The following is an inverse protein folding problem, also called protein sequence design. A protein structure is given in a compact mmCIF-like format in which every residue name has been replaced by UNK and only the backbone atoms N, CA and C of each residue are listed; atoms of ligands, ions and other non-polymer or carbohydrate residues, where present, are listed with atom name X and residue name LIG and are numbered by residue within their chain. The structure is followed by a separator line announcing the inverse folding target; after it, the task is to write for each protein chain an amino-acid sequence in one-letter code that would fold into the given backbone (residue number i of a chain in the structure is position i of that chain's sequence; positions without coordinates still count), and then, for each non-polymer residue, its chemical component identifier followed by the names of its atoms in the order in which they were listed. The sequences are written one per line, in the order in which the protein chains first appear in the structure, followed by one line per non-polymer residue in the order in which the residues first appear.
data_IF_146630027646
#
_entry.id   IF_146630027646
#
_cell.length_a   1.000
_cell.length_b   1.000
_cell.length_c   1.000
_cell.angle_alpha   90.00
_cell.angle_beta   90.00
_cell.angle_gamma   90.00
#
_symmetry.space_group_name_H-M   'P 1'
#
loop_
_entity.id
_entity.type
_entity.pdbx_description
1 polymer ?
#
# COMPACT_ATOMS: atom_id res chain seq x y z
N UNK A 1 34.12 53.36 29.68
CA UNK A 1 33.92 54.35 28.23
C UNK A 1 33.52 53.51 27.10
N UNK A 2 32.35 54.08 26.48
CA UNK A 2 31.83 53.77 25.35
C UNK A 2 32.13 54.64 23.82
N UNK A 3 32.66 54.27 22.90
CA UNK A 3 33.15 55.09 21.94
C UNK A 3 31.95 55.55 20.94
N UNK A 4 31.10 56.58 21.10
CA UNK A 4 30.79 56.83 19.89
C UNK A 4 31.34 56.92 18.11
N UNK A 5 30.77 56.46 17.46
CA UNK A 5 31.58 56.56 15.75
C UNK A 5 30.15 57.66 15.49
N UNK A 6 30.34 58.93 14.79
CA UNK A 6 29.83 60.19 14.35
C UNK A 6 29.45 59.43 12.92
N UNK A 7 28.47 59.27 12.26
CA UNK A 7 28.10 59.01 10.66
C UNK A 7 27.65 61.08 9.97
N UNK A 8 29.01 60.76 9.03
CA UNK A 8 28.93 61.98 8.51
C UNK A 8 27.19 61.98 7.14
N UNK A 9 27.13 62.94 7.34
CA UNK A 9 25.94 62.95 5.86
C UNK A 9 26.58 63.61 4.78
N UNK A 10 26.35 62.92 3.71
CA UNK A 10 26.80 63.08 2.42
C UNK A 10 25.37 63.65 1.53
N UNK A 11 25.94 65.44 1.14
CA UNK A 11 24.44 65.82 0.24
C UNK A 11 25.15 65.46 -1.42
N UNK A 12 23.91 65.03 -1.87
CA UNK A 12 23.54 64.79 -2.91
C UNK A 12 22.87 65.61 -3.96
N UNK A 13 23.68 66.37 -4.57
CA UNK A 13 23.42 67.62 -5.87
C UNK A 13 22.30 67.28 -6.48
N UNK A 14 21.08 67.44 -6.92
CA UNK A 14 20.19 66.92 -7.83
C UNK A 14 20.49 68.17 -9.13
N UNK A 15 21.15 66.93 -9.65
CA UNK A 15 21.18 67.51 -11.58
C UNK A 15 19.34 67.22 -12.31
N UNK A 16 18.83 68.35 -12.57
CA UNK A 16 18.01 68.65 -13.54
C UNK A 16 17.79 67.95 -14.73
N UNK A 17 17.36 67.12 -15.25
CA UNK A 17 17.50 66.67 -16.22
C UNK A 17 16.17 67.00 -17.39
N UNK A 18 16.28 67.92 -18.33
CA UNK A 18 15.54 68.13 -19.56
C UNK A 18 14.91 67.36 -20.01
N UNK A 19 13.45 67.07 -19.86
CA UNK A 19 12.48 66.13 -20.58
C UNK A 19 12.61 66.07 -22.14
N UNK A 20 13.25 65.34 -22.36
CA UNK A 20 12.76 64.90 -24.35
C UNK A 20 11.37 64.29 -24.12
N UNK A 21 10.94 64.80 -25.23
CA UNK A 21 9.41 63.80 -25.33
C UNK A 21 9.92 63.24 -26.14
N UNK A 22 9.33 61.41 -26.00
CA UNK A 22 9.26 60.53 -26.82
C UNK A 22 8.49 60.45 -28.03
N UNK A 23 9.03 60.58 -29.31
CA UNK A 23 7.90 60.25 -30.19
C UNK A 23 7.57 59.21 -30.64
N UNK A 24 6.26 59.15 -30.27
CA UNK A 24 5.32 57.70 -30.28
C UNK A 24 5.39 57.42 -31.45
N UNK A 25 6.25 56.22 -31.48
CA UNK A 25 6.27 55.03 -32.64
C UNK A 25 5.31 54.06 -32.60
N UNK A 26 4.34 54.23 -33.35
CA UNK A 26 2.98 52.63 -33.00
C UNK A 26 3.99 51.70 -33.60
N UNK A 27 4.34 51.26 -32.63
CA UNK A 27 4.94 49.70 -32.84
C UNK A 27 3.88 48.52 -32.93
N UNK A 28 3.54 48.16 -34.63
CA UNK A 28 2.00 47.51 -34.65
C UNK A 28 2.69 46.08 -34.37
N UNK A 29 1.78 45.33 -33.10
CA UNK A 29 2.38 44.61 -32.52
C UNK A 29 1.52 43.41 -33.32
N UNK A 30 2.45 42.69 -33.95
CA UNK A 30 1.91 41.54 -34.92
C UNK A 30 2.05 40.53 -33.72
N UNK A 31 0.96 40.37 -33.42
CA UNK A 31 0.35 39.00 -32.37
C UNK A 31 0.75 38.14 -32.90
N UNK A 32 1.75 37.48 -33.05
CA UNK A 32 2.16 35.63 -33.28
C UNK A 32 1.63 34.85 -32.82
N UNK A 33 0.61 34.39 -33.49
CA UNK A 33 -0.63 33.44 -32.86
C UNK A 33 0.60 31.91 -32.86
N UNK A 34 0.71 31.53 -31.40
CA UNK A 34 1.25 30.69 -31.27
C UNK A 34 1.04 29.60 -31.42
N UNK A 35 1.41 28.92 -32.52
CA UNK A 35 0.84 27.77 -33.18
C UNK A 35 0.51 26.90 -31.98
N UNK A 36 -0.70 26.30 -32.01
CA UNK A 36 -1.48 25.28 -31.39
C UNK A 36 -0.94 23.96 -31.39
N UNK A 37 0.19 24.08 -30.68
CA UNK A 37 0.79 22.87 -30.22
C UNK A 37 -0.26 21.98 -29.88
N UNK A 38 -0.47 21.22 -31.43
CA UNK A 38 -1.34 19.69 -31.05
C UNK A 38 -0.62 18.78 -29.79
N UNK A 39 -0.69 18.71 -28.53
CA UNK A 39 -0.70 18.37 -27.39
C UNK A 39 -0.57 16.43 -27.55
N UNK A 40 -0.15 16.15 -28.47
CA UNK A 40 -0.28 14.46 -29.09
C UNK A 40 -0.36 13.68 -27.14
N UNK A 41 -1.36 13.26 -27.09
CA UNK A 41 -1.66 12.33 -25.58
C UNK A 41 -0.97 11.34 -25.67
N UNK A 42 0.00 11.57 -24.49
CA UNK A 42 0.87 10.52 -24.14
C UNK A 42 0.16 9.27 -23.84
N UNK A 43 0.79 7.67 -24.87
CA UNK A 43 0.10 6.79 -24.62
C UNK A 43 -0.60 6.63 -23.13
N UNK A 44 -0.16 6.73 -22.25
CA UNK A 44 -0.33 6.44 -20.51
C UNK A 44 -1.30 7.45 -20.65
N UNK A 45 -1.68 8.69 -21.12
CA UNK A 45 -2.83 9.64 -20.95
C UNK A 45 -4.23 8.64 -21.62
N UNK A 46 -3.82 8.27 -22.74
CA UNK A 46 -4.80 7.29 -23.73
C UNK A 46 -5.80 6.28 -22.96
N UNK A 47 -4.37 5.64 -22.20
CA UNK A 47 -4.65 4.24 -21.42
C UNK A 47 -5.39 4.42 -20.42
N UNK A 48 -5.33 5.30 -19.76
CA UNK A 48 -6.09 5.76 -18.38
C UNK A 48 -7.45 6.52 -18.87
N UNK A 49 -7.66 6.87 -20.05
CA UNK A 49 -8.55 7.68 -20.35
C UNK A 49 -9.63 6.49 -20.59
N UNK A 50 -9.22 5.67 -21.43
CA UNK A 50 -9.90 4.46 -22.14
C UNK A 50 -10.14 3.03 -21.43
N UNK A 51 -9.71 3.03 -20.00
CA UNK A 51 -9.30 2.03 -18.89
C UNK A 51 -10.71 1.59 -18.12
N UNK A 52 -11.59 1.00 -17.86
CA UNK A 52 -12.71 0.79 -16.95
C UNK A 52 -11.42 0.84 -15.61
N UNK A 53 -12.33 1.64 -14.75
CA UNK A 53 -11.74 2.41 -13.21
C UNK A 53 -12.48 0.81 -12.57
N UNK A 54 -11.95 0.16 -11.72
CA UNK A 54 -12.50 -1.04 -10.92
C UNK A 54 -12.02 -0.62 -8.99
N UNK A 55 -12.44 -1.04 -8.48
CA UNK A 55 -12.41 -0.83 -7.10
C UNK A 55 -13.21 -2.08 -6.11
N UNK A 56 -12.45 -2.32 -5.39
CA UNK A 56 -13.27 -3.26 -3.85
C UNK A 56 -12.81 -3.50 -2.91
N UNK A 57 -13.72 -2.95 -1.94
CA UNK A 57 -13.49 -2.67 -0.41
C UNK A 57 -14.03 -3.64 0.13
N UNK A 58 -12.29 -4.49 0.81
CA UNK A 58 -12.43 -6.05 1.73
C UNK A 58 -12.30 -5.45 2.87
N UNK A 59 -13.46 -6.43 3.61
CA UNK A 59 -13.40 -5.88 5.11
C UNK A 59 -12.54 -7.04 5.34
N UNK A 60 -12.18 -7.17 6.75
CA UNK A 60 -11.46 -8.13 7.69
C UNK A 60 -12.28 -9.18 7.65
N UNK A 61 -12.00 -10.45 7.33
CA UNK A 61 -12.70 -11.88 8.06
C UNK A 61 -11.48 -12.65 8.86
N UNK A 62 -11.71 -12.32 9.74
CA UNK A 62 -10.86 -13.59 11.19
C UNK A 62 -11.39 -14.38 11.47
N UNK A 63 -10.12 -15.54 11.66
CA UNK A 63 -10.31 -17.21 11.20
C UNK A 63 -9.63 -17.57 12.39
N UNK A 64 -9.80 -18.79 12.95
CA UNK A 64 -8.89 -19.38 13.96
C UNK A 64 -8.07 -20.73 13.24
N UNK A 65 -9.06 -20.92 12.42
CA UNK A 65 -8.18 -22.55 11.78
C UNK A 65 -7.66 -22.18 10.11
N UNK A 66 -7.60 -20.49 9.99
CA UNK A 66 -7.55 -20.33 8.29
C UNK A 66 -8.21 -21.28 7.77
N UNK A 67 -9.86 -21.77 7.69
CA UNK A 67 -10.69 -22.00 7.20
C UNK A 67 -11.94 -21.06 6.96
N UNK A 68 -12.76 -21.40 6.39
CA UNK A 68 -14.26 -20.39 6.43
C UNK A 68 -14.83 -20.42 7.62
N UNK A 69 -14.48 -20.91 8.58
CA UNK A 69 -15.04 -21.06 9.79
C UNK A 69 -14.58 -19.57 10.76
N UNK A 70 -15.41 -18.33 10.96
CA UNK A 70 -14.52 -17.06 11.35
C UNK A 70 -16.11 -16.36 11.19
N UNK A 71 -15.42 -14.62 11.21
CA UNK A 71 -16.09 -14.05 11.21
C UNK A 71 -15.99 -12.06 10.97
N UNK A 72 -16.40 -11.52 10.54
CA UNK A 72 -16.26 -9.84 10.51
C UNK A 72 -15.93 -9.51 11.93
N UNK A 73 -16.17 -9.79 13.01
CA UNK A 73 -14.95 -9.62 13.97
C UNK A 73 -13.92 -9.04 14.60
N UNK A 74 -13.76 -8.04 14.96
CA UNK A 74 -12.80 -7.46 15.67
C UNK A 74 -11.39 -8.43 15.85
N UNK A 75 -10.28 -9.00 15.17
CA UNK A 75 -8.93 -9.12 15.67
C UNK A 75 -8.36 -8.87 16.63
N UNK A 76 -8.80 -10.16 17.58
CA UNK A 76 -8.03 -9.48 18.97
C UNK A 76 -6.64 -10.17 18.71
N UNK A 77 -5.09 -9.89 19.90
CA UNK A 77 -3.94 -10.10 19.41
C UNK A 77 -3.69 -10.47 21.16
N UNK A 78 -3.16 -11.27 21.51
CA UNK A 78 -3.21 -11.58 23.05
C UNK A 78 -1.57 -10.95 23.34
N UNK A 79 -1.48 -9.93 24.37
CA UNK A 79 -0.08 -10.02 24.56
C UNK A 79 1.48 -11.11 24.53
N UNK A 80 1.08 -12.35 25.38
CA UNK A 80 1.76 -13.45 25.45
C UNK A 80 2.04 -13.88 24.21
N UNK A 81 1.16 -14.45 23.35
CA UNK A 81 1.40 -14.78 21.78
C UNK A 81 1.63 -13.87 20.79
N UNK A 82 1.28 -12.89 20.70
CA UNK A 82 1.95 -11.82 19.34
C UNK A 82 0.81 -11.98 18.69
N UNK A 83 1.26 -11.88 17.45
CA UNK A 83 0.58 -12.14 16.24
C UNK A 83 1.49 -11.67 14.77
N UNK A 84 1.39 -12.96 13.85
CA UNK A 84 2.20 -12.85 12.58
C UNK A 84 0.65 -13.36 11.50
N UNK A 85 0.37 -11.90 10.69
CA UNK A 85 -0.69 -12.28 9.61
C UNK A 85 0.15 -11.78 8.49
N UNK A 86 -0.64 -12.25 7.42
CA UNK A 86 -0.37 -12.21 6.01
C UNK A 86 -1.38 -12.65 5.08
N UNK A 87 -2.05 -11.53 4.16
CA UNK A 87 -2.68 -11.66 2.98
C UNK A 87 -1.99 -11.37 1.98
N UNK A 88 -2.65 -11.83 0.53
CA UNK A 88 -2.33 -11.87 -0.61
C UNK A 88 -3.73 -10.76 -1.13
N UNK A 89 -3.48 -9.15 -1.72
CA UNK A 89 -4.07 -8.41 -1.85
C UNK A 89 -5.23 -8.12 -3.32
N UNK A 90 -3.90 -8.76 -3.96
CA UNK A 90 -4.90 -9.08 -5.29
C UNK A 90 -4.99 -10.46 -5.58
N UNK A 91 -5.17 -11.71 -4.53
CA UNK A 91 -5.84 -13.12 -5.21
C UNK A 91 -7.49 -13.01 -5.17
N UNK A 92 -7.77 -12.81 -6.82
CA UNK A 92 -8.75 -12.51 -6.61
C UNK A 92 -9.73 -13.48 -7.92
N UNK A 93 -10.50 -14.54 -8.09
CA UNK A 93 -11.17 -15.24 -9.33
C UNK A 93 -12.05 -14.15 -10.19
N UNK A 94 -11.89 -14.36 -11.71
CA UNK A 94 -12.48 -13.84 -12.46
C UNK A 94 -14.35 -13.64 -12.52
N UNK A 95 -14.77 -13.23 -12.44
CA UNK A 95 -15.97 -13.44 -11.99
C UNK A 95 -16.77 -12.30 -13.82
N UNK A 96 -17.34 -13.33 -14.69
CA UNK A 96 -18.08 -12.84 -15.87
C UNK A 96 -19.52 -12.19 -15.39
N UNK A 97 -19.08 -10.78 -14.91
CA UNK A 97 -20.50 -10.34 -14.63
C UNK A 97 -21.13 -9.59 -15.68
N UNK A 98 -22.34 -10.24 -15.93
CA UNK A 98 -23.73 -9.66 -17.01
C UNK A 98 -24.07 -8.19 -16.51
N UNK A 99 -23.44 -7.89 -15.68
CA UNK A 99 -23.60 -6.33 -15.13
C UNK A 99 -22.15 -5.57 -15.68
N UNK A 100 -22.47 -4.41 -16.94
CA UNK A 100 -21.45 -3.74 -17.18
C UNK A 100 -20.84 -2.57 -16.14
N UNK A 101 -22.04 -2.66 -15.35
CA UNK A 101 -21.07 -1.51 -13.81
C UNK A 101 -21.05 -2.32 -12.44
N UNK A 102 -20.73 -3.28 -13.06
CA UNK A 102 -19.77 -3.80 -11.68
C UNK A 102 -18.27 -3.62 -11.93
N UNK A 103 -18.02 -2.90 -11.01
CA UNK A 103 -16.68 -2.53 -9.99
C UNK A 103 -16.01 -3.23 -9.61
N UNK A 104 -16.36 -4.18 -8.64
CA UNK A 104 -15.92 -4.66 -7.20
C UNK A 104 -14.99 -5.85 -8.25
N UNK A 105 -15.45 -6.40 -9.33
CA UNK A 105 -14.84 -7.65 -10.14
C UNK A 105 -14.04 -7.57 -11.13
N UNK A 106 -13.40 -8.27 -11.23
CA UNK A 106 -12.36 -8.62 -12.10
C UNK A 106 -12.55 -9.80 -13.34
N UNK A 107 -12.88 -8.91 -14.09
CA UNK A 107 -13.10 -9.46 -15.59
C UNK A 107 -12.14 -9.84 -16.75
N UNK A 108 -10.98 -9.19 -16.62
CA UNK A 108 -9.64 -9.65 -17.43
C UNK A 108 -8.77 -10.39 -16.82
N UNK A 109 -8.00 -10.93 -17.52
CA UNK A 109 -6.57 -11.75 -16.89
C UNK A 109 -5.21 -10.46 -16.64
N UNK A 110 -5.33 -9.80 -18.01
CA UNK A 110 -4.46 -9.01 -17.41
C UNK A 110 -4.78 -7.35 -17.32
N UNK A 111 -4.52 -6.97 -15.73
CA UNK A 111 -5.22 -5.58 -15.02
C UNK A 111 -3.91 -4.71 -14.80
N UNK A 112 -3.90 -3.74 -14.57
CA UNK A 112 -3.15 -2.60 -14.19
C UNK A 112 -3.71 -2.07 -12.53
N UNK A 113 -3.17 -2.63 -11.68
CA UNK A 113 -2.79 -2.53 -10.36
C UNK A 113 -2.75 -1.13 -10.14
N UNK A 114 -3.68 -0.49 -9.54
CA UNK A 114 -3.21 1.53 -8.97
C UNK A 114 -2.30 1.05 -7.52
N UNK A 115 -3.06 0.14 -6.60
CA UNK A 115 -2.61 0.57 -5.75
C UNK A 115 -3.41 -0.27 -4.57
N UNK A 116 -3.49 -0.24 -3.51
CA UNK A 116 -3.66 -1.05 -2.33
C UNK A 116 -4.64 0.46 -0.97
N UNK A 117 -5.46 0.91 -0.87
CA UNK A 117 -5.92 2.04 -0.15
C UNK A 117 -6.32 1.55 1.42
N UNK A 118 -6.15 1.52 2.53
CA UNK A 118 -5.96 0.78 3.53
C UNK A 118 -6.49 2.21 5.15
N UNK A 119 -7.73 1.83 5.47
CA UNK A 119 -7.55 2.56 6.82
C UNK A 119 -7.54 1.73 7.96
N UNK A 120 -6.75 1.86 8.72
CA UNK A 120 -5.92 0.58 9.92
C UNK A 120 -6.29 1.17 11.20
N UNK A 121 -7.12 0.61 12.11
CA UNK A 121 -7.43 1.40 13.05
C UNK A 121 -7.16 0.11 14.14
N UNK A 122 -6.41 0.65 15.44
CA UNK A 122 -5.60 -0.40 16.23
C UNK A 122 -6.21 -0.10 17.82
N UNK A 123 -6.40 -0.53 18.24
CA UNK A 123 -6.81 -0.01 20.10
C UNK A 123 -6.36 -1.14 20.78
N UNK A 124 -5.56 -0.69 21.97
CA UNK A 124 -4.72 -1.65 23.41
C UNK A 124 -5.70 -1.33 24.24
N UNK A 125 -6.08 -2.33 25.29
CA UNK A 125 -6.69 -2.36 26.10
C UNK A 125 -6.04 -2.00 27.44
N UNK A 126 -4.72 -2.44 27.44
CA UNK A 126 -3.80 -2.21 28.81
C UNK A 126 -2.60 -1.13 28.24
N UNK A 127 -2.03 -0.40 29.08
CA UNK A 127 -0.38 0.42 28.99
C UNK A 127 0.11 -0.55 28.45
N UNK A 128 0.31 -1.41 28.34
CA UNK A 128 1.63 -2.26 27.31
C UNK A 128 1.89 -1.53 26.07
N UNK A 129 3.07 -1.85 25.83
CA UNK A 129 3.49 -1.17 24.52
C UNK A 129 3.37 -2.20 23.03
N UNK A 130 3.37 -1.80 22.41
CA UNK A 130 3.62 -2.75 21.41
C UNK A 130 4.26 -2.63 20.18
N UNK A 131 4.96 -3.39 19.27
CA UNK A 131 5.62 -3.34 18.35
C UNK A 131 4.68 -3.76 17.28
N UNK A 132 4.51 -2.66 16.05
CA UNK A 132 4.34 -3.09 14.78
C UNK A 132 4.66 -3.26 13.69
N UNK A 133 4.97 -4.01 13.42
CA UNK A 133 6.01 -4.28 11.78
C UNK A 133 4.98 -4.23 10.69
N UNK A 134 5.01 -3.86 9.21
CA UNK A 134 4.44 -4.14 8.16
C UNK A 134 4.91 -4.08 6.95
N UNK A 135 5.01 -5.20 6.45
CA UNK A 135 6.04 -5.42 5.06
C UNK A 135 4.85 -5.40 3.95
N UNK A 136 4.83 -4.43 3.20
CA UNK A 136 4.06 -5.14 1.69
C UNK A 136 4.93 -5.23 0.66
N UNK A 137 5.01 -6.29 0.27
CA UNK A 137 5.78 -6.80 -1.00
C UNK A 137 5.22 -7.70 -2.09
N UNK A 138 5.98 -7.67 -3.37
CA UNK A 138 5.24 -8.86 -4.52
C UNK A 138 6.21 -9.75 -4.60
N UNK A 139 5.53 -11.00 -5.13
CA UNK A 139 6.45 -12.45 -5.12
C UNK A 139 5.51 -12.93 -6.49
N UNK A 140 6.97 -13.84 -7.01
CA UNK A 140 5.68 -14.65 -7.98
C UNK A 140 5.97 -16.01 -7.47
N UNK A 141 5.24 -16.79 -8.11
CA UNK A 141 5.26 -18.41 -7.57
C UNK A 141 4.67 -19.01 -6.75
N UNK A 142 3.56 -18.21 -6.02
CA UNK A 142 2.19 -18.20 -5.09
C UNK A 142 3.01 -19.25 -3.75
N UNK A 143 3.96 -18.67 -3.42
CA UNK A 143 4.80 -19.22 -2.29
C UNK A 143 4.14 -19.79 -0.96
N UNK A 144 3.41 -18.18 -1.08
CA UNK A 144 2.37 -18.55 -0.31
C UNK A 144 0.58 -18.53 -0.41
N UNK A 145 0.51 -19.59 -1.05
CA UNK A 145 -1.07 -19.89 -1.39
C UNK A 145 -2.00 -20.33 -0.34
N UNK A 146 -1.62 -20.12 1.04
CA UNK A 146 -2.84 -20.23 2.12
C UNK A 146 -2.78 -18.97 2.45
N UNK A 147 -2.22 -17.84 1.78
CA UNK A 147 -2.75 -16.39 2.37
C UNK A 147 -3.30 -15.68 1.09
N UNK A 148 -4.51 -16.62 0.93
CA UNK A 148 -5.36 -16.03 0.26
C UNK A 148 -6.71 -14.78 0.42
N UNK A 149 -7.42 -14.08 -0.38
CA UNK A 149 -8.91 -13.80 0.28
C UNK A 149 -9.77 -14.94 0.82
N UNK A 150 -10.36 -14.26 1.59
CA UNK A 150 -11.88 -15.21 1.62
C UNK A 150 -12.93 -14.93 0.37
N UNK A 151 -13.59 -15.20 -0.58
CA UNK A 151 -14.29 -15.24 -1.23
C UNK A 151 -16.20 -15.69 -0.39
N UNK A 152 -16.90 -14.12 0.08
CA UNK A 152 -17.80 -14.98 0.47
C UNK A 152 -19.37 -14.56 -0.23
N UNK A 153 -20.39 -14.75 -0.13
CA UNK A 153 -21.46 -14.57 -0.92
C UNK A 153 -21.64 -13.06 -1.14
N UNK A 154 -21.08 -12.26 -0.11
CA UNK A 154 -21.00 -10.53 0.00
C UNK A 154 -20.05 -10.36 -1.14
N UNK A 155 -18.67 -10.85 -1.04
CA UNK A 155 -17.58 -10.55 -1.74
C UNK A 155 -16.22 -10.78 -1.70
N UNK A 156 -15.54 -9.95 -1.70
CA UNK A 156 -13.59 -10.84 -1.32
C UNK A 156 -13.93 -10.13 0.25
N UNK A 157 -13.13 -10.85 0.71
CA UNK A 157 -12.95 -10.32 2.32
C UNK A 157 -11.16 -10.64 2.05
N UNK A 158 -10.41 -9.97 3.72
CA UNK A 158 -9.41 -9.80 3.70
C UNK A 158 -9.55 -11.45 5.03
N UNK A 159 -8.87 -11.97 4.61
CA UNK A 159 -8.53 -13.19 5.87
C UNK A 159 -7.37 -12.72 6.63
N UNK A 160 -7.53 -13.04 8.20
CA UNK A 160 -6.44 -12.82 9.31
C UNK A 160 -6.85 -13.77 9.83
N UNK A 161 -5.56 -14.81 9.85
CA UNK A 161 -5.00 -15.65 10.37
C UNK A 161 -4.22 -15.66 11.17
N UNK A 162 -3.63 -16.10 12.71
CA UNK A 162 -2.97 -15.80 13.22
C UNK A 162 -1.23 -17.13 12.84
N UNK A 163 -0.81 -16.92 12.37
CA UNK A 163 0.72 -17.77 11.81
C UNK A 163 1.34 -17.95 13.06
N UNK A 164 1.62 -17.12 13.83
CA UNK A 164 2.37 -17.13 14.65
C UNK A 164 2.62 -18.70 15.47
N UNK A 165 3.99 -19.07 15.43
CA UNK A 165 4.53 -20.35 16.14
C UNK A 165 3.66 -21.50 15.19
N UNK A 166 3.85 -21.65 13.91
CA UNK A 166 3.20 -22.24 13.26
C UNK A 166 3.92 -22.81 11.96
N UNK A 167 4.22 -24.15 11.10
CA UNK A 167 4.60 -24.17 9.75
C UNK A 167 4.77 -22.76 8.97
N UNK A 168 3.89 -22.39 8.58
CA UNK A 168 3.43 -21.11 7.63
C UNK A 168 3.96 -20.12 7.79
N UNK A 169 4.67 -19.69 9.42
CA UNK A 169 5.07 -18.67 9.76
C UNK A 169 6.84 -19.13 9.28
N UNK A 170 7.03 -19.96 9.59
CA UNK A 170 8.91 -20.52 9.54
C UNK A 170 8.98 -20.07 8.02
N UNK A 171 7.96 -20.51 7.29
CA UNK A 171 7.94 -20.52 5.28
C UNK A 171 8.01 -18.97 5.37
N UNK A 172 7.20 -17.90 5.71
CA UNK A 172 7.29 -17.05 5.29
C UNK A 172 8.37 -16.05 6.22
N UNK A 173 9.09 -16.21 7.23
CA UNK A 173 10.39 -16.30 7.21
C UNK A 173 11.40 -16.26 6.55
N UNK A 174 11.38 -17.26 5.93
CA UNK A 174 12.65 -17.94 5.64
C UNK A 174 12.69 -17.41 3.48
N UNK A 175 11.24 -17.09 3.66
CA UNK A 175 11.25 -16.34 2.15
C UNK A 175 11.43 -15.18 2.53
N UNK A 176 11.18 -13.77 3.11
CA UNK A 176 11.15 -12.50 3.33
C UNK A 176 12.01 -12.23 3.74
N UNK A 177 12.64 -12.80 5.23
CA UNK A 177 13.63 -11.93 5.50
C UNK A 177 14.90 -12.92 5.00
N UNK A 178 15.75 -12.14 4.82
CA UNK A 178 17.68 -12.96 4.35
C UNK A 178 18.13 -13.27 5.45
N UNK A 179 18.94 -14.77 4.87
CA UNK A 179 19.55 -15.41 5.66
C UNK A 179 18.83 -16.34 6.86
N UNK A 180 19.24 -17.09 7.68
CA UNK A 180 18.27 -17.99 8.50
C UNK A 180 17.78 -17.77 9.77
N UNK A 181 16.96 -17.73 10.39
CA UNK A 181 16.36 -17.50 11.79
C UNK A 181 17.23 -18.31 12.74
N UNK A 182 17.59 -17.60 13.85
CA UNK A 182 18.27 -17.88 14.53
C UNK A 182 20.14 -18.16 14.14
N UNK A 183 20.40 -17.83 13.42
CA UNK A 183 21.87 -17.97 13.02
C UNK A 183 22.55 -16.61 12.20
N UNK A 184 21.84 -15.81 11.57
CA UNK A 184 21.62 -14.70 11.01
C UNK A 184 21.09 -13.64 11.38
N UNK A 185 19.84 -13.70 11.92
CA UNK A 185 18.82 -12.93 12.83
C UNK A 185 17.90 -13.73 13.88
N UNK A 186 17.64 -13.09 15.05
CA UNK A 186 16.49 -13.28 15.85
C UNK A 186 15.51 -12.96 15.83
N UNK A 187 15.53 -11.66 15.60
CA UNK A 187 13.86 -11.30 15.78
C UNK A 187 13.75 -10.52 14.75
N UNK A 188 12.62 -10.96 14.30
CA UNK A 188 11.46 -10.62 13.08
C UNK A 188 11.43 -8.96 13.20
N UNK A 189 11.16 -8.73 13.87
CA UNK A 189 10.78 -6.79 13.61
C UNK A 189 12.62 -6.45 12.93
N UNK A 190 13.52 -6.81 13.48
CA UNK A 190 14.72 -5.91 12.74
C UNK A 190 15.37 -6.96 11.51
N UNK A 191 14.95 -8.04 11.29
CA UNK A 191 15.83 -8.59 10.30
C UNK A 191 15.56 -8.11 8.82
N UNK A 192 16.52 -8.31 8.12
CA UNK A 192 16.45 -7.40 7.25
C UNK A 192 15.67 -8.05 5.52
N UNK A 193 14.63 -7.62 5.02
CA UNK A 193 14.05 -8.03 4.06
C UNK A 193 15.06 -8.46 3.03
N UNK A 194 14.41 -9.44 2.40
CA UNK A 194 15.37 -10.03 1.36
C UNK A 194 14.62 -9.43 -0.28
N UNK A 195 15.49 -8.73 -0.57
CA UNK A 195 15.03 -7.61 -2.04
C UNK A 195 15.42 -8.64 -3.08
N UNK A 196 16.37 -9.86 -3.31
CA UNK A 196 16.39 -10.28 -4.12
C UNK A 196 15.50 -11.62 -4.73
N UNK A 197 14.81 -11.82 -3.76
CA UNK A 197 13.43 -13.03 -3.36
C UNK A 197 12.34 -12.27 -3.66
N UNK A 198 12.13 -10.99 -3.01
CA UNK A 198 10.85 -10.51 -2.96
C UNK A 198 10.63 -9.03 -3.62
N UNK A 199 10.14 -8.41 -4.19
CA UNK A 199 9.73 -6.78 -4.81
C UNK A 199 9.25 -6.04 -3.70
N UNK A 200 10.05 -5.14 -2.41
CA UNK A 200 9.69 -4.48 -1.50
C UNK A 200 9.18 -3.53 -1.68
N UNK A 201 7.70 -3.16 -1.60
CA UNK A 201 6.96 -2.05 -1.93
C UNK A 201 6.88 -1.29 -0.42
N UNK A 202 7.16 -1.91 0.48
CA UNK A 202 6.89 -1.09 2.42
C UNK A 202 7.47 -1.76 3.08
N UNK A 203 8.11 -1.14 4.20
CA UNK A 203 8.36 -1.54 5.36
C UNK A 203 8.67 -0.96 6.72
N UNK A 204 8.06 -0.84 7.50
CA UNK A 204 7.89 -0.18 8.46
C UNK A 204 7.57 -0.31 10.03
N UNK A 205 8.40 -0.54 10.70
CA UNK A 205 7.93 -0.87 12.17
C UNK A 205 7.45 0.31 13.16
N UNK A 206 6.60 0.22 13.50
CA UNK A 206 6.30 1.21 14.70
C UNK A 206 6.23 0.87 16.14
N UNK A 207 6.03 1.61 17.29
CA UNK A 207 5.88 1.00 18.46
C UNK A 207 4.75 2.22 19.00
N UNK A 208 3.91 1.44 19.54
CA UNK A 208 2.32 1.86 19.99
C UNK A 208 2.64 1.70 21.60
N UNK A 209 2.43 2.90 21.76
CA UNK A 209 2.73 3.06 23.60
C UNK A 209 1.61 4.35 23.96
N UNK A 210 0.99 4.08 24.76
CA UNK A 210 -0.23 4.81 25.25
C UNK A 210 0.36 6.06 25.94
N UNK A 211 1.58 5.97 26.86
CA UNK A 211 2.15 7.20 27.52
C UNK A 211 1.17 7.52 29.31
N UNK A 212 0.49 6.66 28.99
CA UNK A 212 -0.66 6.76 30.74
C UNK A 212 -1.19 5.11 30.84
N UNK A 213 -1.99 5.30 31.85
CA UNK A 213 -2.32 3.55 32.31
C UNK A 213 -3.41 3.10 32.21
N UNK A 214 -3.75 4.30 31.07
CA UNK A 214 -5.19 3.58 29.57
C UNK A 214 -4.42 3.05 28.52
N UNK A 215 -5.38 2.07 27.87
CA UNK A 215 -5.14 1.94 26.66
C UNK A 215 -4.93 3.16 25.76
N UNK A 216 -4.58 2.41 24.24
CA UNK A 216 -4.26 3.71 23.21
C UNK A 216 -5.08 3.52 21.87
N UNK A 217 -5.72 4.03 21.15
CA UNK A 217 -6.24 4.52 19.57
C UNK A 217 -5.03 4.97 19.00
N UNK A 218 -5.08 4.52 18.04
CA UNK A 218 -4.39 4.79 16.83
C UNK A 218 -4.55 4.22 15.57
N UNK A 219 -4.75 6.05 14.83
CA UNK A 219 -5.71 5.46 13.31
C UNK A 219 -4.42 5.21 12.16
N UNK A 220 -4.68 4.90 11.48
CA UNK A 220 -3.97 5.22 9.99
C UNK A 220 -4.60 4.90 8.74
N UNK A 221 -3.92 6.27 7.87
CA UNK A 221 -4.68 6.22 6.48
C UNK A 221 -3.50 5.98 5.24
N UNK A 222 -3.48 4.81 4.68
CA UNK A 222 -2.42 5.08 3.78
C UNK A 222 -2.98 4.45 2.35
N UNK A 223 -1.69 4.99 1.20
CA UNK A 223 -1.78 4.15 -0.27
C UNK A 223 -0.61 3.65 -0.19
N UNK A 224 -0.70 3.05 -0.88
CA UNK A 224 0.80 1.63 -1.42
C UNK A 224 0.33 1.71 -3.00
N UNK A 225 1.45 2.29 -3.33
CA UNK A 225 0.86 2.47 -4.71
C UNK A 225 2.29 0.94 -5.45
N UNK A 226 0.95 0.51 -6.23
CA UNK A 226 1.68 -0.26 -7.58
C UNK A 226 2.29 0.34 -8.94
N UNK A 227 1.09 0.30 -9.76
CA UNK A 227 1.09 1.14 -10.68
C UNK A 227 1.93 0.18 -11.68
N UNK A 228 1.77 -1.30 -11.89
CA UNK A 228 2.14 -2.27 -12.45
C UNK A 228 1.56 -3.19 -13.00
N UNK A 229 1.61 -3.77 -14.32
CA UNK A 229 0.52 -4.68 -14.92
C UNK A 229 0.60 -5.93 -13.79
N UNK A 230 -0.62 -6.79 -13.56
CA UNK A 230 -0.85 -8.02 -13.40
C UNK A 230 -1.21 -8.66 -13.96
N UNK A 231 -0.98 -10.24 -14.37
CA UNK A 231 -1.30 -10.87 -15.21
C UNK A 231 -1.76 -12.05 -14.78
N UNK A 232 -3.02 -12.49 -14.51
CA UNK A 232 -3.35 -13.89 -13.76
C UNK A 232 -3.00 -15.33 -14.21
N UNK A 233 -3.04 -16.67 -13.73
CA UNK A 233 -2.59 -17.31 -14.71
C UNK A 233 -3.83 -18.38 -15.02
N UNK A 234 -4.77 -17.80 -15.56
CA UNK A 234 -5.69 -18.23 -16.14
C UNK A 234 -5.29 -19.18 -17.47
N UNK A 235 -6.31 -20.23 -17.78
CA UNK A 235 -5.71 -20.86 -18.73
C UNK A 235 -6.92 -21.51 -19.75
N UNK A 236 -6.75 -21.95 -20.43
CA UNK A 236 -7.58 -22.75 -21.92
C UNK A 236 -7.38 -24.15 -21.44
N UNK A 237 -9.09 -24.61 -20.95
CA UNK A 237 -9.36 -25.76 -20.85
C UNK A 237 -10.64 -26.25 -21.83
N UNK A 238 -10.25 -26.15 -23.07
CA UNK A 238 -11.67 -26.78 -24.38
C UNK A 238 -12.07 -25.52 -24.53
N UNK A 239 -13.28 -25.64 -24.38
CA UNK A 239 -14.32 -24.54 -24.64
C UNK A 239 -14.48 -23.54 -23.35
N UNK A 240 -13.63 -23.71 -22.47
CA UNK A 240 -13.98 -23.21 -21.28
C UNK A 240 -12.47 -22.26 -20.80
N UNK A 241 -12.47 -21.70 -20.12
CA UNK A 241 -11.14 -20.84 -18.78
C UNK A 241 -11.08 -21.69 -17.66
N UNK A 242 -9.63 -21.96 -17.14
CA UNK A 242 -9.32 -22.16 -15.80
C UNK A 242 -9.36 -20.72 -15.06
N UNK A 243 -9.98 -20.60 -14.05
CA UNK A 243 -9.53 -19.57 -13.53
C UNK A 243 -8.95 -19.62 -12.60
N UNK A 244 -7.96 -18.78 -12.23
CA UNK A 244 -6.94 -18.98 -11.33
C UNK A 244 -6.66 -17.56 -10.52
N UNK A 245 -6.63 -17.62 -8.90
CA UNK A 245 -6.55 -16.59 -8.20
C UNK A 245 -5.90 -16.20 -8.00
N UNK A 246 -4.16 -16.75 -8.40
CA UNK A 246 -3.06 -15.46 -8.57
C UNK A 246 -2.48 -15.51 -10.18
N UNK A 247 -1.43 -14.95 -10.16
CA UNK A 247 -0.60 -14.28 -10.88
C UNK A 247 0.03 -15.78 -11.90
N UNK A 248 0.61 -15.41 -13.08
CA UNK A 248 1.49 -16.62 -13.79
C UNK A 248 2.92 -16.44 -12.76
N UNK A 249 3.40 -17.44 -12.81
CA UNK A 249 4.87 -17.67 -12.60
C UNK A 249 5.66 -17.37 -13.08
N UNK A 250 5.80 -17.14 -14.48
CA UNK A 250 6.41 -16.64 -15.15
C UNK A 250 7.01 -14.69 -15.41
N UNK A 251 7.65 -14.57 -16.66
CA UNK A 251 8.41 -13.13 -16.28
C UNK A 251 7.07 -12.07 -16.39
N UNK A 252 6.02 -11.76 -17.07
CA UNK A 252 4.90 -10.80 -17.10
C UNK A 252 4.60 -10.20 -15.91
N UNK A 253 4.23 -9.27 -15.46
CA UNK A 253 3.53 -9.01 -14.48
C UNK A 253 4.35 -8.65 -12.94
N UNK A 254 3.92 -7.90 -12.29
CA UNK A 254 4.08 -7.99 -10.91
C UNK A 254 4.36 -8.79 -9.93
N UNK A 255 3.41 -10.21 -10.34
CA UNK A 255 3.60 -10.80 -9.26
C UNK A 255 2.40 -10.66 -7.86
N UNK A 256 2.22 -11.58 -7.58
CA UNK A 256 1.26 -11.34 -6.37
C UNK A 256 1.30 -10.28 -5.10
N UNK A 257 0.71 -9.67 -4.71
CA UNK A 257 1.15 -8.16 -3.69
C UNK A 257 0.07 -8.84 -2.43
N UNK A 258 1.45 -9.16 -1.69
CA UNK A 258 1.32 -9.45 -0.07
C UNK A 258 1.35 -8.49 0.95
N UNK A 259 0.78 -8.19 2.27
CA UNK A 259 0.81 -7.33 3.06
C UNK A 259 0.93 -8.62 4.29
N UNK A 260 1.98 -8.13 4.75
CA UNK A 260 2.31 -8.77 6.33
C UNK A 260 2.79 -7.77 7.27
N UNK A 261 2.12 -8.57 8.04
CA UNK A 261 1.85 -7.68 9.62
C UNK A 261 2.60 -8.43 10.64
N UNK A 262 3.06 -8.01 11.43
CA UNK A 262 4.00 -8.87 12.62
C UNK A 262 3.28 -7.90 14.04
N UNK A 263 2.90 -8.08 15.14
CA UNK A 263 2.68 -7.86 16.42
C UNK A 263 2.95 -8.50 17.60
N UNK A 264 3.84 -7.60 18.56
CA UNK A 264 4.27 -8.31 19.24
C UNK A 264 4.52 -7.32 20.46
N UNK A 265 4.29 -7.45 22.36
CA UNK A 265 4.00 -7.19 23.02
C UNK A 265 5.18 -6.81 24.16
N UNK A 266 5.73 -5.55 24.22
CA UNK A 266 7.00 -5.53 25.69
C UNK A 266 5.97 -6.65 26.42
N UNK A 267 6.67 -7.39 27.11
CA UNK A 267 6.33 -8.33 28.68
C UNK A 267 4.56 -8.25 28.53
N UNK A 268 4.04 -8.68 27.44
CA UNK A 268 2.71 -8.71 27.27
C UNK A 268 2.33 -9.90 28.21
N UNK A 269 1.14 -9.43 29.22
CA UNK A 269 0.06 -11.05 29.61
C UNK A 269 -0.84 -11.04 28.50
N UNK A 270 -1.67 -12.46 29.29
CA UNK A 270 -2.84 -12.62 28.43
C UNK A 270 -3.65 -12.27 28.74
N UNK A 271 -3.90 -11.11 29.65
CA UNK A 271 -4.79 -10.09 29.38
C UNK A 271 -4.56 -8.80 28.56
N UNK A 272 -3.30 -8.33 27.89
CA UNK A 272 -2.61 -7.47 27.58
C UNK A 272 -3.52 -7.66 26.16
N UNK A 273 -4.35 -6.90 25.62
CA UNK A 273 -4.70 -7.22 24.35
C UNK A 273 -4.19 -6.14 23.45
N UNK A 274 -4.53 -6.17 21.86
CA UNK A 274 -4.53 -5.24 20.60
C UNK A 274 -5.76 -5.92 20.16
N UNK A 275 -6.18 -4.80 19.34
CA UNK A 275 -7.43 -5.12 18.71
C UNK A 275 -6.97 -4.53 17.64
N UNK A 276 -7.18 -5.31 16.18
CA UNK A 276 -6.81 -4.60 14.73
C UNK A 276 -8.07 -4.99 13.81
N UNK A 277 -8.03 -3.73 13.05
CA UNK A 277 -9.19 -3.45 12.35
C UNK A 277 -8.75 -2.91 11.42
N UNK A 278 -8.30 -3.56 10.35
CA UNK A 278 -7.39 -3.01 8.67
C UNK A 278 -8.92 -2.92 7.23
N UNK A 279 -9.51 -1.83 7.21
CA UNK A 279 -10.06 -2.03 6.36
C UNK A 279 -9.23 -1.46 5.03
N UNK A 280 -9.69 -2.17 3.69
CA UNK A 280 -8.96 -2.02 2.48
C UNK A 280 -9.90 -2.03 1.11
N UNK A 281 -8.97 -1.18 0.84
CA UNK A 281 -10.00 -0.95 -1.05
C UNK A 281 -8.86 -1.15 -1.87
N UNK A 282 -8.95 -2.27 -2.60
CA UNK A 282 -7.93 -2.22 -4.13
C UNK A 282 -8.30 -1.46 -5.67
N UNK A 283 -7.20 -0.95 -5.86
CA UNK A 283 -7.91 -0.13 -6.89
C UNK A 283 -6.83 -0.96 -8.19
N UNK A 284 -7.62 -1.02 -9.35
CA UNK A 284 -7.02 -1.24 -10.73
C UNK A 284 -7.99 -0.61 -11.81
N UNK A 285 -7.17 -0.94 -12.93
CA UNK A 285 -7.60 -0.91 -14.48
C UNK A 285 -7.57 -1.96 -15.08
N UNK A 286 -8.68 -2.23 -15.96
CA UNK A 286 -9.41 -3.40 -17.05
C UNK A 286 -9.53 -2.40 -18.23
N UNK A 287 -8.70 -3.13 -19.58
CA UNK A 287 -9.59 -3.16 -20.77
C UNK A 287 -10.65 -2.89 -21.58
#
# INVERSE_FOLDING_TARGET
MPFRRSYARSSRYRRRSTRRIPRRTTRRVISRRRPMRNRYRSRRTLLNITSKKKQDNMQPFYTTDGGTTGGTAILSIAGNVGGQYIWCATARDRVNSADPTASATRESDLVFMRGLKEKIFISTTTPTSWRWRRICFAVKGTPFGFATGLQTSTGWARMLWNRAGTGDAATMNALVFKGVQNVDWNDAFTAKVDTQRVTLYYDKTRVLSSGNQQGKFFQDSRWYPMNKNLLYNNDENGEGELDATFSVFSKPGMGDYYVMDLFDAAAGASGDTLQFRPEASLYWHEK
#
